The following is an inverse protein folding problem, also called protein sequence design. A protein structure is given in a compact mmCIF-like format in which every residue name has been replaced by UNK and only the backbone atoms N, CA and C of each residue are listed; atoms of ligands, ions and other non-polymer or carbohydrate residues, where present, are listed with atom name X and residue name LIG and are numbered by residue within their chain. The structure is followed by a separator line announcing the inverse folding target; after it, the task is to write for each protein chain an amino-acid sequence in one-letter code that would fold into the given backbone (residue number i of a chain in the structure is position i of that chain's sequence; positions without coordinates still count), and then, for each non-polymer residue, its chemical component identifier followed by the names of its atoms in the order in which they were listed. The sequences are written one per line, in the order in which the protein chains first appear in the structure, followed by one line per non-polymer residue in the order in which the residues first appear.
data_IF_928705700009
#
_entry.id   IF_928705700009
#
_cell.length_a   1.000
_cell.length_b   1.000
_cell.length_c   1.000
_cell.angle_alpha   90.00
_cell.angle_beta   90.00
_cell.angle_gamma   90.00
#
_symmetry.space_group_name_H-M   'P 1'
#
loop_
_entity.id
_entity.type
_entity.pdbx_description
1 polymer ?
#
# COMPACT_ATOMS: atom_id res chain seq x y z
N UNK A 1 -80.20 6.01 -5.26
CA UNK A 1 -79.22 6.14 -6.34
C UNK A 1 -77.86 5.98 -5.79
N UNK A 2 -77.61 5.30 -3.99
CA UNK A 2 -76.10 5.15 -3.84
C UNK A 2 -75.80 3.87 -4.39
N UNK A 3 -76.73 3.03 -4.10
CA UNK A 3 -76.16 1.40 -4.16
C UNK A 3 -75.56 0.90 -5.37
N UNK A 4 -76.25 1.52 -6.61
CA UNK A 4 -75.63 1.43 -7.91
C UNK A 4 -73.85 2.14 -8.45
N UNK A 5 -73.84 3.13 -7.64
CA UNK A 5 -72.69 4.01 -7.42
C UNK A 5 -71.41 3.32 -6.84
N UNK A 6 -72.28 2.59 -5.93
CA UNK A 6 -70.93 1.85 -4.88
C UNK A 6 -70.72 0.53 -5.87
N UNK A 7 -71.81 -0.26 -6.28
CA UNK A 7 -71.49 -1.22 -7.20
C UNK A 7 -70.20 -1.38 -8.30
N UNK A 8 -70.64 0.14 -9.14
CA UNK A 8 -69.89 0.27 -10.06
C UNK A 8 -68.53 0.60 -9.63
N UNK A 9 -68.24 1.26 -8.33
CA UNK A 9 -66.96 1.35 -7.82
C UNK A 9 -66.69 0.20 -7.76
N UNK A 10 -66.92 -0.88 -6.53
CA UNK A 10 -66.36 -1.93 -6.31
C UNK A 10 -66.02 -2.62 -7.62
N UNK A 11 -66.77 -2.43 -8.87
CA UNK A 11 -66.68 -3.50 -9.94
C UNK A 11 -65.46 -3.07 -10.76
N UNK A 12 -65.35 -1.42 -10.82
CA UNK A 12 -64.19 -0.26 -11.09
C UNK A 12 -62.75 -1.18 -10.30
N UNK A 13 -62.38 -1.28 -9.08
CA UNK A 13 -61.84 -1.31 -7.99
C UNK A 13 -61.06 -3.10 -8.53
N UNK A 14 -62.44 -4.08 -8.05
CA UNK A 14 -61.53 -5.27 -8.83
C UNK A 14 -61.15 -5.39 -9.84
N UNK A 15 -62.17 -4.97 -11.12
CA UNK A 15 -60.92 -4.92 -12.53
C UNK A 15 -59.47 -4.20 -12.46
N UNK A 16 -59.51 -3.66 -11.69
CA UNK A 16 -58.10 -2.73 -11.58
C UNK A 16 -57.30 -3.82 -10.50
N UNK A 17 -57.60 -4.42 -9.74
CA UNK A 17 -57.07 -4.92 -8.58
C UNK A 17 -56.37 -6.52 -9.87
N UNK A 18 -57.30 -7.20 -10.17
CA UNK A 18 -57.20 -7.91 -11.31
C UNK A 18 -56.44 -7.94 -12.48
N UNK A 19 -56.33 -6.99 -12.95
CA UNK A 19 -55.14 -6.45 -14.05
C UNK A 19 -53.86 -6.32 -13.84
N UNK A 20 -54.26 -5.26 -12.35
CA UNK A 20 -52.50 -5.21 -11.85
C UNK A 20 -51.73 -6.80 -11.24
N UNK A 21 -53.12 -7.68 -11.06
CA UNK A 21 -51.60 -8.99 -11.18
C UNK A 21 -51.43 -9.94 -11.85
N UNK A 22 -52.17 -9.66 -13.30
CA UNK A 22 -51.81 -10.58 -14.27
C UNK A 22 -50.66 -10.12 -14.69
N UNK A 23 -50.94 -8.64 -14.86
CA UNK A 23 -49.46 -7.61 -15.29
C UNK A 23 -48.32 -7.87 -14.54
N UNK A 24 -48.57 -8.15 -13.26
CA UNK A 24 -46.84 -8.30 -12.42
C UNK A 24 -46.90 -9.93 -12.55
N UNK A 25 -47.06 -10.54 -12.91
CA UNK A 25 -46.58 -11.76 -12.91
C UNK A 25 -45.60 -11.68 -14.39
N UNK A 26 -44.36 -11.48 -14.30
CA UNK A 26 -43.52 -11.97 -15.40
C UNK A 26 -43.44 -13.33 -16.29
N UNK A 27 -44.55 -13.09 -17.02
CA UNK A 27 -44.58 -14.20 -17.93
C UNK A 27 -43.06 -14.53 -18.59
N UNK A 28 -42.91 -15.72 -18.34
CA UNK A 28 -41.19 -16.48 -18.64
C UNK A 28 -40.38 -16.33 -17.93
N UNK A 29 -40.11 -16.93 -16.74
CA UNK A 29 -38.86 -16.93 -15.73
C UNK A 29 -38.52 -18.12 -16.27
N UNK A 30 -36.72 -18.32 -16.44
CA UNK A 30 -35.57 -19.24 -16.62
C UNK A 30 -36.45 -20.69 -16.12
N UNK A 31 -36.55 -21.88 -17.14
CA UNK A 31 -36.65 -23.31 -16.40
C UNK A 31 -35.47 -23.59 -16.11
N UNK A 32 -35.41 -23.96 -14.75
CA UNK A 32 -34.05 -24.09 -13.85
C UNK A 32 -33.69 -25.72 -13.93
N UNK A 33 -34.13 -26.38 -15.41
CA UNK A 33 -33.89 -27.71 -15.06
C UNK A 33 -35.32 -28.65 -15.32
N UNK A 34 -36.13 -27.96 -14.53
CA UNK A 34 -37.38 -28.63 -13.99
C UNK A 34 -38.73 -28.30 -15.30
N UNK A 35 -38.11 -28.12 -16.30
CA UNK A 35 -39.31 -27.81 -17.19
C UNK A 35 -40.53 -26.49 -16.83
N UNK A 36 -40.70 -26.45 -15.81
CA UNK A 36 -41.44 -25.32 -15.47
C UNK A 36 -40.74 -23.73 -15.42
N UNK A 37 -42.17 -22.73 -14.90
CA UNK A 37 -41.36 -21.43 -14.78
C UNK A 37 -41.73 -21.38 -13.60
N UNK A 38 -40.87 -20.14 -12.80
CA UNK A 38 -41.30 -20.08 -11.04
C UNK A 38 -43.16 -19.79 -11.19
N UNK A 39 -43.83 -18.77 -11.94
CA UNK A 39 -45.13 -18.98 -11.77
C UNK A 39 -46.10 -19.38 -12.05
N UNK A 40 -45.51 -21.14 -13.02
CA UNK A 40 -46.21 -22.23 -13.14
C UNK A 40 -46.29 -23.22 -12.41
N UNK A 41 -44.98 -23.15 -11.61
CA UNK A 41 -45.04 -23.68 -10.34
C UNK A 41 -45.99 -23.56 -9.17
N UNK A 42 -45.29 -21.94 -9.30
CA UNK A 42 -46.51 -21.75 -7.78
C UNK A 42 -48.15 -21.53 -7.98
N UNK A 43 -48.40 -21.72 -9.24
CA UNK A 43 -49.65 -22.07 -9.56
C UNK A 43 -50.19 -23.42 -9.04
N UNK A 44 -49.48 -24.28 -9.42
CA UNK A 44 -49.30 -26.01 -9.29
C UNK A 44 -49.33 -26.04 -7.83
N UNK A 45 -48.39 -25.25 -7.08
CA UNK A 45 -48.31 -25.70 -5.72
C UNK A 45 -49.23 -25.02 -5.05
N UNK A 46 -50.34 -23.90 -5.43
CA UNK A 46 -51.45 -23.30 -4.87
C UNK A 46 -52.66 -24.40 -5.07
N UNK A 47 -52.49 -24.65 -6.69
CA UNK A 47 -53.47 -25.72 -6.85
C UNK A 47 -53.10 -27.28 -6.16
N UNK A 48 -52.31 -27.52 -5.82
CA UNK A 48 -52.45 -28.81 -5.55
C UNK A 48 -51.95 -28.79 -3.73
N UNK A 49 -52.32 -27.51 -2.51
CA UNK A 49 -52.91 -27.01 -1.31
C UNK A 49 -53.93 -27.44 -1.09
N UNK A 50 -55.01 -27.11 -2.62
CA UNK A 50 -56.65 -26.89 -2.75
C UNK A 50 -56.73 -28.75 -2.57
N UNK A 51 -55.76 -29.09 -3.09
CA UNK A 51 -56.29 -30.76 -3.41
C UNK A 51 -56.06 -31.47 -2.50
N UNK A 52 -56.97 -32.39 -1.81
CA UNK A 52 -56.57 -33.28 -0.66
C UNK A 52 -56.27 -34.20 -1.15
N UNK A 53 -55.76 -34.38 -2.65
CA UNK A 53 -55.78 -35.92 -3.17
C UNK A 53 -53.79 -36.34 -3.34
N UNK A 54 -53.31 -37.23 -3.55
CA UNK A 54 -51.71 -37.57 -4.29
C UNK A 54 -51.68 -37.02 -5.43
N UNK A 55 -50.52 -36.04 -6.01
CA UNK A 55 -50.45 -35.32 -7.20
C UNK A 55 -50.12 -36.55 -7.59
N UNK A 56 -50.01 -37.04 -8.93
CA UNK A 56 -49.17 -37.74 -9.65
C UNK A 56 -48.17 -36.92 -10.70
N UNK A 57 -46.83 -37.08 -10.23
CA UNK A 57 -45.86 -36.50 -10.58
C UNK A 57 -45.10 -37.43 -11.81
N UNK A 58 -45.25 -36.39 -13.15
CA UNK A 58 -44.52 -37.09 -13.97
C UNK A 58 -42.55 -37.24 -13.64
N UNK A 59 -42.04 -38.58 -14.60
CA UNK A 59 -40.67 -38.84 -14.03
C UNK A 59 -39.81 -37.80 -14.56
N UNK A 60 -38.77 -37.39 -13.58
CA UNK A 60 -38.07 -36.64 -14.34
C UNK A 60 -36.89 -36.83 -14.87
N UNK A 61 -36.77 -36.80 -16.19
CA UNK A 61 -35.56 -37.00 -17.04
C UNK A 61 -34.53 -36.19 -16.49
N UNK A 62 -33.57 -37.22 -15.91
CA UNK A 62 -32.09 -37.05 -15.50
C UNK A 62 -31.07 -37.35 -16.80
N UNK A 63 -30.69 -36.00 -17.03
CA UNK A 63 -29.55 -36.02 -18.19
C UNK A 63 -28.23 -36.18 -17.92
N UNK A 64 -27.88 -37.16 -18.14
CA UNK A 64 -25.98 -37.56 -17.34
C UNK A 64 -25.50 -36.25 -17.33
N UNK A 65 -24.57 -35.63 -16.19
CA UNK A 65 -24.05 -34.68 -16.12
C UNK A 65 -22.82 -35.07 -17.73
N UNK A 66 -22.52 -33.77 -18.31
CA UNK A 66 -21.43 -34.12 -19.11
C UNK A 66 -20.30 -34.35 -18.49
N UNK A 67 -19.43 -35.14 -19.27
CA UNK A 67 -18.28 -35.48 -18.94
C UNK A 67 -16.56 -34.41 -18.43
N UNK A 68 -16.14 -34.76 -17.85
CA UNK A 68 -15.12 -33.36 -17.84
C UNK A 68 -13.97 -33.57 -19.00
N UNK A 69 -14.27 -32.41 -19.28
CA UNK A 69 -13.65 -32.03 -20.75
C UNK A 69 -11.62 -32.03 -19.46
N UNK A 70 -11.19 -33.48 -20.38
CA UNK A 70 -9.85 -33.59 -20.06
C UNK A 70 -8.92 -33.19 -21.32
N UNK A 71 -7.60 -33.00 -20.67
CA UNK A 71 -6.53 -32.41 -21.66
C UNK A 71 -6.56 -33.87 -22.58
N UNK A 72 -6.06 -33.93 -23.92
CA UNK A 72 -5.55 -34.93 -24.78
C UNK A 72 -4.52 -35.93 -24.04
N UNK A 73 -4.96 -37.11 -24.29
CA UNK A 73 -3.86 -37.94 -23.48
C UNK A 73 -2.47 -37.96 -23.41
N UNK A 74 -2.12 -37.04 -24.26
CA UNK A 74 -0.49 -36.79 -24.79
C UNK A 74 -0.24 -35.68 -23.32
N UNK A 75 -0.78 -35.03 -22.99
CA UNK A 75 -1.39 -33.43 -22.21
C UNK A 75 -1.42 -33.83 -20.83
N UNK A 76 -1.89 -34.74 -20.31
CA UNK A 76 -1.89 -34.85 -19.11
C UNK A 76 -1.03 -35.56 -17.90
N UNK A 77 -0.01 -35.69 -18.49
CA UNK A 77 1.31 -35.76 -17.48
C UNK A 77 2.22 -34.65 -17.73
N UNK A 78 1.89 -33.39 -18.91
CA UNK A 78 2.84 -32.93 -19.51
C UNK A 78 2.70 -31.25 -18.48
N UNK A 79 3.09 -31.26 -17.18
CA UNK A 79 2.77 -29.91 -16.26
C UNK A 79 3.47 -29.12 -17.02
N UNK A 80 2.71 -27.73 -17.04
CA UNK A 80 3.10 -26.60 -17.70
C UNK A 80 4.17 -26.08 -16.89
N UNK A 81 5.17 -25.92 -17.57
CA UNK A 81 6.39 -24.89 -16.99
C UNK A 81 6.03 -23.86 -16.11
N UNK A 82 7.07 -24.00 -14.85
CA UNK A 82 6.54 -22.84 -13.71
C UNK A 82 6.77 -21.75 -14.44
N UNK A 83 6.09 -20.45 -14.02
CA UNK A 83 5.81 -18.98 -14.71
C UNK A 83 7.39 -18.36 -14.07
N UNK A 84 8.30 -17.99 -14.92
CA UNK A 84 8.97 -17.01 -15.04
C UNK A 84 9.40 -16.17 -13.97
N UNK A 85 9.78 -15.75 -12.96
CA UNK A 85 9.48 -14.89 -11.92
C UNK A 85 9.86 -13.26 -12.77
N UNK A 86 9.04 -12.63 -12.90
CA UNK A 86 9.45 -11.25 -13.14
C UNK A 86 9.72 -10.30 -12.45
N UNK A 87 10.22 -10.70 -11.55
CA UNK A 87 10.35 -9.96 -10.15
C UNK A 87 12.28 -9.93 -10.03
N UNK A 88 13.22 -10.37 -11.46
CA UNK A 88 14.18 -10.25 -11.81
C UNK A 88 14.38 -9.66 -13.26
N UNK A 89 15.29 -8.81 -12.70
CA UNK A 89 16.06 -7.91 -14.25
C UNK A 89 16.25 -8.23 -15.47
N UNK A 90 16.91 -9.77 -15.38
CA UNK A 90 17.19 -10.71 -16.71
C UNK A 90 15.10 -11.09 -17.14
N UNK A 91 14.47 -10.85 -16.77
CA UNK A 91 13.22 -11.33 -17.15
C UNK A 91 12.59 -9.93 -17.41
N UNK A 92 12.56 -8.98 -16.86
CA UNK A 92 12.34 -7.68 -17.02
C UNK A 92 12.96 -6.79 -16.47
N UNK A 93 13.53 -6.09 -17.92
CA UNK A 93 14.36 -4.72 -17.97
C UNK A 93 13.71 -3.76 -17.06
N UNK A 94 12.27 -3.42 -16.85
CA UNK A 94 12.04 -2.64 -16.08
C UNK A 94 11.44 -2.63 -14.64
N UNK A 95 12.09 -3.97 -14.08
CA UNK A 95 12.25 -4.59 -12.72
C UNK A 95 13.36 -3.25 -11.83
N UNK A 96 12.99 -3.10 -10.84
CA UNK A 96 13.47 -1.60 -10.00
C UNK A 96 15.00 -2.65 -9.48
N UNK A 97 16.20 -1.84 -9.22
CA UNK A 97 16.93 -2.93 -9.19
C UNK A 97 17.29 -3.17 -7.65
N UNK A 98 17.93 -4.01 -7.27
CA UNK A 98 18.54 -3.95 -5.75
C UNK A 98 19.43 -3.06 -5.29
N UNK A 99 19.19 -2.41 -3.94
CA UNK A 99 20.42 -1.22 -3.71
C UNK A 99 21.67 -2.31 -3.78
N UNK A 100 22.32 -3.62 -3.54
CA UNK A 100 23.49 -3.23 -4.10
C UNK A 100 24.20 -3.85 -5.33
N UNK A 101 22.86 -3.80 -6.31
CA UNK A 101 23.39 -4.25 -7.93
C UNK A 101 23.45 -2.55 -8.24
N UNK A 102 22.26 -1.49 -7.65
CA UNK A 102 22.68 -0.40 -7.94
C UNK A 102 23.81 0.08 -7.29
N UNK A 103 24.52 -0.42 -5.98
CA UNK A 103 25.63 0.17 -5.86
C UNK A 103 27.15 -0.49 -6.94
N UNK A 104 26.69 -1.75 -7.38
CA UNK A 104 27.75 -2.06 -7.96
C UNK A 104 27.69 -1.67 -9.34
N UNK A 105 26.79 -1.15 -10.06
CA UNK A 105 26.52 -0.25 -11.03
C UNK A 105 27.15 1.15 -10.83
N UNK A 106 26.77 1.72 -9.71
CA UNK A 106 27.65 3.23 -9.91
C UNK A 106 29.04 3.10 -9.26
N UNK A 107 29.61 1.94 -9.19
CA UNK A 107 31.41 1.71 -8.68
C UNK A 107 31.74 1.64 -10.07
N UNK A 108 30.68 0.45 -11.13
CA UNK A 108 31.48 0.20 -12.28
C UNK A 108 31.32 1.50 -13.43
N UNK A 109 30.34 2.51 -13.05
CA UNK A 109 29.83 3.43 -13.88
C UNK A 109 30.70 4.38 -13.38
N UNK A 110 31.28 4.62 -11.89
CA UNK A 110 32.44 5.55 -12.04
C UNK A 110 34.06 5.12 -12.22
N UNK A 111 34.13 3.82 -12.15
CA UNK A 111 35.83 3.42 -12.70
C UNK A 111 35.82 3.59 -14.07
N UNK A 112 34.72 2.96 -15.32
CA UNK A 112 34.49 3.43 -16.47
C UNK A 112 34.70 4.69 -16.78
N UNK A 113 34.40 5.79 -15.61
CA UNK A 113 33.92 7.56 -16.05
C UNK A 113 35.16 7.92 -15.25
N UNK A 114 36.49 6.90 -14.76
CA UNK A 114 37.14 7.84 -13.73
C UNK A 114 38.70 8.84 -14.86
N UNK A 115 38.42 8.46 -15.42
CA UNK A 115 39.20 9.60 -16.78
C UNK A 115 38.93 10.76 -17.88
N UNK A 116 37.21 10.76 -17.36
CA UNK A 116 36.62 12.46 -17.76
C UNK A 116 36.06 13.11 -16.84
N UNK A 117 36.82 14.34 -16.88
CA UNK A 117 36.57 15.54 -16.56
C UNK A 117 35.17 16.35 -16.64
N UNK A 118 34.44 15.43 -17.34
CA UNK A 118 33.31 16.14 -17.62
C UNK A 118 32.30 15.02 -16.63
N UNK A 119 32.65 14.12 -16.47
CA UNK A 119 31.52 13.22 -15.69
C UNK A 119 30.95 13.54 -14.47
N UNK A 120 29.42 13.71 -14.28
CA UNK A 120 29.02 13.93 -12.51
C UNK A 120 28.78 12.50 -12.18
N UNK A 121 28.59 11.98 -11.14
CA UNK A 121 27.93 10.72 -10.89
C UNK A 121 26.51 11.17 -11.01
N UNK A 122 25.12 10.13 -10.94
CA UNK A 122 23.64 10.40 -10.73
C UNK A 122 23.60 10.34 -9.33
N UNK A 123 24.37 10.23 -8.22
CA UNK A 123 24.59 10.41 -6.47
C UNK A 123 24.63 11.92 -6.68
N UNK A 124 25.56 12.83 -7.29
CA UNK A 124 25.66 14.11 -6.99
C UNK A 124 24.52 14.71 -8.29
N UNK A 125 23.86 14.53 -8.91
CA UNK A 125 22.59 14.84 -9.70
C UNK A 125 20.86 14.56 -9.13
N UNK A 126 21.23 13.57 -7.84
CA UNK A 126 20.00 13.20 -7.49
C UNK A 126 19.29 14.32 -6.76
N UNK A 127 19.71 15.63 -6.31
CA UNK A 127 18.79 16.98 -6.02
C UNK A 127 18.39 17.43 -7.00
N UNK A 128 16.89 17.54 -6.70
CA UNK A 128 15.50 17.88 -7.51
C UNK A 128 15.71 18.68 -8.65
N UNK A 129 16.78 19.44 -8.87
CA UNK A 129 17.24 20.72 -9.81
C UNK A 129 18.24 20.11 -11.12
N UNK A 130 18.31 18.78 -10.76
CA UNK A 130 19.87 18.19 -11.50
C UNK A 130 20.80 19.01 -11.86
N UNK A 131 21.17 19.71 -11.13
CA UNK A 131 22.04 20.68 -10.79
C UNK A 131 23.58 20.15 -9.76
N UNK A 132 24.66 20.41 -10.93
CA UNK A 132 25.81 19.85 -10.05
C UNK A 132 26.08 21.06 -8.77
N UNK A 133 25.86 20.44 -7.70
CA UNK A 133 26.26 21.04 -6.22
C UNK A 133 27.10 21.26 -5.96
N UNK A 134 27.59 22.62 -5.66
CA UNK A 134 29.02 23.09 -4.90
C UNK A 134 29.55 22.67 -4.31
N UNK A 135 30.74 22.22 -3.83
CA UNK A 135 31.21 22.08 -2.77
C UNK A 135 30.59 22.64 -1.09
N UNK A 136 30.40 23.59 -1.01
CA UNK A 136 29.73 24.24 -0.13
C UNK A 136 28.26 23.72 0.32
N UNK A 137 27.61 23.40 -0.65
CA UNK A 137 26.18 22.70 -0.58
C UNK A 137 26.36 21.75 -0.51
N UNK A 138 27.28 20.69 -0.70
CA UNK A 138 27.56 19.69 -0.63
C UNK A 138 28.26 19.28 0.62
N UNK A 139 28.90 19.55 1.34
CA UNK A 139 29.01 19.76 2.77
C UNK A 139 28.42 20.02 3.67
N UNK A 140 27.06 21.38 3.23
CA UNK A 140 25.97 21.36 4.22
C UNK A 140 25.37 20.04 3.98
N UNK A 141 24.92 19.58 3.11
CA UNK A 141 23.87 18.33 2.69
C UNK A 141 24.47 17.14 3.50
N UNK A 142 25.86 17.11 3.90
CA UNK A 142 26.54 15.70 4.54
C UNK A 142 25.86 16.57 6.09
N UNK A 143 26.40 17.46 6.35
CA UNK A 143 26.21 17.73 8.18
C UNK A 143 24.75 17.86 8.20
N UNK A 144 23.46 18.20 7.58
CA UNK A 144 22.56 17.74 7.29
C UNK A 144 22.56 16.28 7.87
N UNK A 145 22.60 15.42 7.07
CA UNK A 145 22.06 14.29 6.50
C UNK A 145 23.20 13.24 8.25
N UNK A 146 23.95 13.95 8.55
CA UNK A 146 24.73 13.41 9.82
C UNK A 146 23.94 14.28 11.55
N UNK A 147 23.74 15.21 11.14
CA UNK A 147 22.47 15.11 12.19
C UNK A 147 20.75 14.77 12.02
N UNK A 148 20.54 14.46 11.03
CA UNK A 148 19.50 13.60 10.87
C UNK A 148 19.64 12.24 11.55
N UNK A 149 21.06 11.83 11.03
CA UNK A 149 21.12 10.35 11.85
C UNK A 149 21.55 10.52 13.04
N UNK A 150 22.17 11.75 13.65
CA UNK A 150 22.19 11.32 14.80
C UNK A 150 20.83 11.62 15.75
N UNK A 151 19.77 11.99 15.23
CA UNK A 151 18.46 12.14 15.53
C UNK A 151 18.46 13.58 16.40
N UNK A 152 19.52 14.39 16.34
CA UNK A 152 19.97 16.15 16.82
C UNK A 152 19.41 17.12 15.96
N UNK A 153 17.72 16.69 15.71
CA UNK A 153 17.08 18.30 15.42
C UNK A 153 15.83 17.78 16.98
N UNK A 154 15.26 19.31 17.12
CA UNK A 154 14.56 20.10 18.25
C UNK A 154 13.33 20.14 17.95
N UNK A 155 13.27 20.32 16.76
CA UNK A 155 12.14 21.49 16.55
C UNK A 155 10.61 20.84 16.01
N UNK A 156 11.42 19.35 15.08
CA UNK A 156 9.92 19.23 14.31
C UNK A 156 10.04 17.41 14.25
N UNK A 157 9.10 16.68 13.65
CA UNK A 157 9.07 15.31 13.54
C UNK A 157 9.46 15.41 12.07
N UNK A 158 10.75 14.82 11.74
CA UNK A 158 10.86 14.81 10.71
C UNK A 158 10.81 13.63 9.84
N UNK A 159 10.72 12.27 10.55
CA UNK A 159 9.80 11.06 9.95
C UNK A 159 8.76 10.65 10.57
N UNK A 160 8.11 9.46 9.95
CA UNK A 160 7.58 9.00 10.70
C UNK A 160 7.95 7.84 11.80
N UNK A 161 9.01 7.29 11.47
CA UNK A 161 9.79 6.27 12.68
C UNK A 161 10.02 7.36 13.48
N UNK A 162 10.13 8.32 13.77
CA UNK A 162 10.81 9.41 14.82
C UNK A 162 9.94 9.34 15.81
N UNK A 163 10.32 8.99 17.76
CA UNK A 163 9.15 9.32 18.07
C UNK A 163 8.85 10.37 18.56
N UNK A 164 7.21 10.71 18.92
CA UNK A 164 6.95 12.14 19.15
C UNK A 164 7.72 12.80 20.39
N UNK A 165 7.37 14.38 20.36
CA UNK A 165 8.88 15.14 20.02
C UNK A 165 8.91 15.36 22.21
N UNK A 166 7.55 14.66 22.54
CA UNK A 166 7.73 15.01 24.17
C UNK A 166 8.26 13.92 24.70
N UNK A 167 8.54 12.69 23.87
CA UNK A 167 9.62 11.91 24.51
C UNK A 167 11.16 12.34 24.49
N UNK A 168 10.78 13.59 23.52
CA UNK A 168 12.61 14.17 23.12
C UNK A 168 13.03 15.21 24.53
N UNK A 169 11.97 15.55 25.14
CA UNK A 169 12.52 17.14 25.67
C UNK A 169 13.00 16.28 26.71
N UNK A 170 14.40 16.93 26.98
CA UNK A 170 15.10 17.10 27.92
C UNK A 170 14.28 17.58 29.24
N UNK A 171 14.48 17.17 30.34
CA UNK A 171 13.78 17.42 31.80
C UNK A 171 13.93 19.40 31.72
N UNK A 172 13.24 19.68 31.73
CA UNK A 172 13.20 21.32 32.02
C UNK A 172 14.17 21.91 33.28
N UNK A 173 14.77 22.55 32.68
CA UNK A 173 16.33 22.71 33.62
C UNK A 173 17.73 21.98 33.06
N UNK A 174 17.77 21.11 32.36
CA UNK A 174 18.85 20.36 31.83
C UNK A 174 19.59 21.18 30.59
N UNK A 175 18.70 21.86 30.21
CA UNK A 175 18.87 22.61 28.51
C UNK A 175 20.23 23.24 29.06
N UNK A 176 20.05 24.38 29.98
CA UNK A 176 21.31 25.48 30.13
C UNK A 176 22.60 25.01 31.04
N UNK A 177 22.85 23.46 31.05
CA UNK A 177 23.97 23.37 32.32
C UNK A 177 25.03 22.70 31.20
N UNK A 178 25.09 23.24 30.14
CA UNK A 178 26.27 22.80 28.62
C UNK A 178 27.77 22.58 29.56
N UNK A 179 28.02 23.09 30.63
CA UNK A 179 29.14 23.21 31.33
C UNK A 179 29.89 24.38 30.73
N UNK A 180 31.30 24.25 30.97
CA UNK A 180 31.95 25.55 30.05
C UNK A 180 32.64 24.60 29.09
N UNK A 181 32.62 25.42 27.73
CA UNK A 181 33.05 24.67 27.13
C UNK A 181 34.44 24.09 26.64
N UNK A 182 35.01 23.13 25.53
CA UNK A 182 36.29 22.73 25.75
C UNK A 182 37.61 23.90 25.46
N UNK A 183 36.71 24.34 24.23
CA UNK A 183 37.81 25.97 24.30
C UNK A 183 38.60 26.52 25.29
N UNK A 184 37.26 26.94 25.74
CA UNK A 184 37.59 27.85 27.36
C UNK A 184 38.09 26.62 28.54
N UNK A 185 38.43 25.43 28.61
CA UNK A 185 39.13 24.80 28.95
C UNK A 185 40.87 24.29 28.64
N UNK A 186 40.57 24.55 27.43
CA UNK A 186 41.70 24.52 26.64
C UNK A 186 42.59 25.63 26.70
N UNK A 187 41.89 26.66 26.70
CA UNK A 187 42.98 28.17 26.92
C UNK A 187 43.14 28.32 28.24
N UNK A 188 42.41 27.86 29.30
CA UNK A 188 42.69 27.76 30.58
C UNK A 188 43.96 26.58 31.04
N UNK A 189 43.81 25.61 30.74
CA UNK A 189 45.20 24.35 30.45
C UNK A 189 46.26 25.33 29.87
N UNK A 190 46.25 26.19 28.87
CA UNK A 190 47.38 26.38 27.83
C UNK A 190 47.95 27.59 29.04
N UNK A 191 47.18 28.78 29.57
CA UNK A 191 47.16 29.55 30.85
C UNK A 191 48.56 28.95 31.67
N UNK A 192 47.68 28.18 32.40
CA UNK A 192 48.26 27.32 33.31
C UNK A 192 49.61 26.61 33.10
N UNK A 193 49.26 26.47 31.88
CA UNK A 193 50.60 25.66 31.70
C UNK A 193 51.74 26.56 31.21
N UNK A 194 51.37 27.93 30.94
CA UNK A 194 52.54 29.27 30.72
C UNK A 194 52.82 29.64 31.91
N UNK A 195 51.60 29.41 33.08
CA UNK A 195 51.84 30.06 34.58
C UNK A 195 52.86 28.96 35.20
N UNK A 196 52.70 27.67 34.96
CA UNK A 196 54.06 26.64 35.12
C UNK A 196 55.43 26.75 34.66
N UNK A 197 55.51 27.15 33.38
CA UNK A 197 56.66 27.30 32.59
C UNK A 197 57.31 28.48 32.71
N UNK A 198 56.55 29.65 32.94
CA UNK A 198 57.09 30.98 33.76
C UNK A 198 57.33 30.47 35.38
N UNK A 199 58.29 29.98 35.31
CA UNK A 199 59.25 29.98 36.61
C UNK A 199 60.18 30.85 36.56
N UNK A 200 59.33 32.32 37.33
CA UNK A 200 60.13 32.85 37.59
C UNK A 200 60.59 32.91 39.43
N UNK A 201 61.37 32.42 38.99
CA UNK A 201 62.61 32.44 40.16
C UNK A 201 63.24 33.93 40.47
N UNK A 202 62.10 34.53 41.35
CA UNK A 202 61.97 36.06 41.90
C UNK A 202 63.16 35.94 42.89
N UNK A 203 63.83 35.15 43.85
CA UNK A 203 64.92 35.31 44.57
C UNK A 203 65.85 33.83 43.84
N UNK A 204 66.81 35.01 43.47
CA UNK A 204 67.84 34.31 43.37
C UNK A 204 69.13 35.25 43.41
N UNK A 205 69.69 35.35 44.40
CA UNK A 205 71.03 36.52 44.66
C UNK A 205 72.37 36.20 44.42
N UNK A 206 72.66 35.09 43.44
CA UNK A 206 74.06 34.84 42.89
C UNK A 206 74.51 34.28 41.79
#
# INVERSE_FOLDING_TARGET
MEMTRELRVFASVAAILTSGLVLSGCIGGPTYGTDKTAGEQLMDDLGSVASLGPTKRDPVKYQPRPGLVLPPSAQQTALVEPQKSLATREANPEWVESPEEVRARLREEADANKNNPNYVSPLAKASANGRRLSAKEQQEAYREGRKIEMGAYSDKRRFLSDPPLDYRRLPEGTETDLGEPEKDKERRRKKEAQIKNTGTKWYWPF
#
